data_IF_277944745718
#
_entry.id   IF_277944745718
#
_cell.length_a   1.000
_cell.length_b   1.000
_cell.length_c   1.000
_cell.angle_alpha   90.00
_cell.angle_beta   90.00
_cell.angle_gamma   90.00
#
_symmetry.space_group_name_H-M   'P 1'
#
loop_
_entity.id
_entity.type
_entity.pdbx_description
1 polymer ?
#
# COMPACT_ATOMS: atom_id res chain seq x y z
N UNK A 1 20.12 25.71 11.34
CA UNK A 1 18.66 26.86 11.24
C UNK A 1 17.55 25.52 10.99
N UNK A 2 15.91 26.12 11.58
CA UNK A 2 15.12 24.97 11.43
C UNK A 2 13.92 25.79 10.68
N UNK A 3 13.33 24.86 9.98
CA UNK A 3 11.91 25.18 9.57
C UNK A 3 11.56 24.37 9.15
N UNK A 4 9.98 24.61 8.68
CA UNK A 4 8.67 23.57 7.98
C UNK A 4 8.91 23.05 6.81
N UNK A 5 8.74 22.31 5.94
CA UNK A 5 8.38 22.52 4.34
C UNK A 5 7.88 21.39 4.08
N UNK A 6 7.11 20.36 2.67
CA UNK A 6 7.02 19.87 2.52
C UNK A 6 7.57 19.30 1.12
N UNK A 7 7.76 17.85 1.42
CA UNK A 7 8.29 16.92 0.39
C UNK A 7 7.86 16.98 -0.96
N UNK A 8 8.12 17.96 -1.91
CA UNK A 8 7.28 17.70 -3.17
C UNK A 8 8.22 16.48 -3.88
N UNK A 9 8.94 16.00 -3.99
CA UNK A 9 9.34 14.51 -4.36
C UNK A 9 10.64 14.14 -3.88
N UNK A 10 11.09 12.59 -4.62
CA UNK A 10 11.92 12.06 -3.79
C UNK A 10 12.77 11.75 -5.33
N UNK A 11 14.32 11.53 -5.89
CA UNK A 11 14.74 11.86 -6.82
C UNK A 11 15.25 10.26 -7.12
N UNK A 12 15.21 9.21 -7.46
CA UNK A 12 15.43 8.49 -8.03
C UNK A 12 17.04 7.88 -7.59
N UNK A 13 17.95 9.10 -7.03
CA UNK A 13 19.19 8.55 -6.31
C UNK A 13 19.04 9.29 -5.04
N UNK A 14 17.80 9.07 -4.46
CA UNK A 14 17.67 9.29 -2.97
C UNK A 14 17.47 10.77 -2.74
N UNK A 15 17.62 11.76 -3.89
CA UNK A 15 17.64 13.33 -3.30
C UNK A 15 15.83 13.75 -3.15
N UNK A 16 16.45 13.84 -1.39
CA UNK A 16 14.48 14.17 -1.24
C UNK A 16 14.58 16.17 -1.80
N UNK A 17 13.52 16.34 -1.93
CA UNK A 17 13.21 17.68 -2.57
C UNK A 17 12.24 18.51 -1.85
N UNK A 18 12.48 19.64 -1.10
CA UNK A 18 11.19 20.20 -0.43
C UNK A 18 11.32 21.63 -0.62
N UNK A 19 9.91 21.81 -0.63
CA UNK A 19 9.42 23.76 -0.19
C UNK A 19 9.54 23.78 0.55
N UNK A 20 10.50 24.98 1.44
CA UNK A 20 9.68 25.42 2.27
C UNK A 20 8.11 26.03 2.66
N UNK A 21 7.76 26.26 3.74
CA UNK A 21 6.42 26.60 3.98
C UNK A 21 6.25 28.32 3.62
N UNK A 22 7.43 29.35 3.74
CA UNK A 22 7.54 30.11 3.64
C UNK A 22 7.46 30.56 2.15
N UNK A 23 7.30 29.22 1.58
CA UNK A 23 7.29 30.02 -0.18
C UNK A 23 6.56 29.52 -0.96
N UNK A 24 5.32 28.44 0.16
CA UNK A 24 4.57 27.65 -0.78
C UNK A 24 2.97 29.19 -1.21
N UNK A 25 2.42 30.08 -0.67
CA UNK A 25 2.00 31.73 -0.88
C UNK A 25 2.63 32.25 -2.66
N UNK A 26 4.27 31.68 -2.50
CA UNK A 26 4.84 32.81 -3.79
C UNK A 26 4.88 31.90 -5.08
N UNK A 27 4.91 30.33 -4.29
CA UNK A 27 4.82 29.61 -5.44
C UNK A 27 3.15 28.97 -6.41
N UNK A 28 2.14 29.35 -5.11
CA UNK A 28 1.06 29.00 -5.59
C UNK A 28 0.70 30.47 -6.87
N UNK A 29 1.46 31.67 -6.71
CA UNK A 29 0.97 33.03 -7.25
C UNK A 29 1.78 32.28 -8.74
N UNK A 30 3.06 32.19 -8.58
CA UNK A 30 3.15 31.58 -9.81
C UNK A 30 2.91 31.10 -10.38
N UNK A 31 2.50 29.43 -9.69
CA UNK A 31 1.81 28.57 -10.93
C UNK A 31 0.33 29.04 -11.22
N UNK A 32 -0.63 29.94 -10.54
CA UNK A 32 -1.58 30.50 -11.13
C UNK A 32 -1.47 31.14 -12.42
N UNK A 33 -0.24 32.33 -12.17
CA UNK A 33 0.40 33.15 -13.50
C UNK A 33 0.64 32.84 -14.38
N UNK A 34 1.29 31.05 -14.42
CA UNK A 34 1.74 29.85 -15.50
C UNK A 34 0.38 29.44 -16.31
N UNK A 35 -0.09 29.06 -15.15
CA UNK A 35 -1.63 28.72 -15.58
C UNK A 35 -2.40 29.53 -16.50
N UNK A 36 -2.38 30.98 -16.16
CA UNK A 36 -2.72 31.94 -16.77
C UNK A 36 -2.32 32.02 -18.42
N UNK A 37 -1.21 32.54 -18.50
CA UNK A 37 -0.55 32.99 -19.71
C UNK A 37 -0.17 31.67 -20.50
N UNK A 38 -0.64 30.71 -20.17
CA UNK A 38 0.24 29.08 -20.87
C UNK A 38 -1.17 28.30 -21.58
N UNK A 39 -2.49 29.19 -21.23
CA UNK A 39 -3.67 28.29 -21.06
C UNK A 39 -4.49 28.00 -22.72
N UNK A 40 -4.12 28.93 -23.11
CA UNK A 40 -4.71 29.05 -24.89
C UNK A 40 -3.40 28.67 -26.04
N UNK A 41 -1.96 28.00 -25.58
CA UNK A 41 -1.04 27.90 -26.68
C UNK A 41 -1.41 26.88 -27.76
N UNK A 42 -1.28 27.51 -28.69
CA UNK A 42 -1.18 26.72 -30.30
C UNK A 42 -0.42 25.60 -30.37
N UNK A 43 -0.04 24.76 -30.89
CA UNK A 43 0.73 23.85 -30.98
C UNK A 43 2.58 24.08 -31.93
N UNK A 44 3.20 23.85 -30.58
CA UNK A 44 4.31 24.50 -31.39
C UNK A 44 5.36 23.98 -32.60
N UNK A 45 6.02 24.86 -33.19
CA UNK A 45 6.49 24.14 -34.53
C UNK A 45 7.77 23.61 -34.35
N UNK A 46 8.03 22.44 -34.71
CA UNK A 46 9.33 22.14 -34.39
C UNK A 46 9.96 22.47 -34.26
N UNK A 47 10.73 22.29 -32.90
CA UNK A 47 12.24 23.08 -31.75
C UNK A 47 12.79 21.99 -31.42
N UNK A 48 14.25 22.61 -31.70
CA UNK A 48 15.49 21.75 -31.35
C UNK A 48 16.11 22.24 -29.87
N UNK A 49 15.37 21.26 -29.02
CA UNK A 49 16.05 21.20 -27.66
C UNK A 49 17.38 20.85 -27.23
N UNK A 50 18.11 21.56 -26.75
CA UNK A 50 19.55 21.75 -25.93
C UNK A 50 19.30 21.21 -24.55
N UNK A 51 20.08 20.44 -24.04
CA UNK A 51 20.60 20.15 -22.76
C UNK A 51 21.02 21.17 -21.59
N UNK A 52 20.24 21.49 -20.96
CA UNK A 52 20.26 22.32 -20.13
C UNK A 52 19.31 23.86 -20.39
N UNK A 53 18.25 23.79 -21.24
CA UNK A 53 17.55 24.61 -21.77
C UNK A 53 15.92 24.85 -20.78
N UNK A 54 15.91 26.60 -20.83
CA UNK A 54 14.64 26.58 -19.55
C UNK A 54 13.62 26.12 -20.40
N UNK A 55 12.51 25.97 -19.90
CA UNK A 55 11.17 25.53 -20.52
C UNK A 55 9.69 25.80 -19.91
N UNK A 56 9.09 25.87 -20.37
CA UNK A 56 7.65 25.43 -19.29
C UNK A 56 7.28 24.59 -20.02
N UNK A 57 6.39 23.26 -19.33
CA UNK A 57 6.40 22.03 -19.29
C UNK A 57 4.47 21.89 -18.97
N UNK A 58 4.36 20.98 -19.88
CA UNK A 58 2.62 20.80 -19.70
C UNK A 58 3.06 19.71 -18.88
N UNK A 59 3.03 18.97 -17.81
CA UNK A 59 2.61 17.71 -16.90
C UNK A 59 1.69 16.63 -17.50
N UNK A 60 2.16 15.73 -17.29
CA UNK A 60 0.59 14.27 -17.19
C UNK A 60 -0.94 14.39 -16.64
N UNK A 61 -0.43 15.40 -15.53
CA UNK A 61 -1.74 16.36 -14.60
C UNK A 61 -2.25 17.55 -15.55
N UNK A 62 -1.74 17.74 -16.87
CA UNK A 62 -2.38 18.57 -17.47
C UNK A 62 -1.71 19.97 -17.42
N UNK A 63 -1.07 20.36 -16.24
CA UNK A 63 -0.88 21.47 -15.80
C UNK A 63 0.45 22.01 -16.32
N UNK A 64 0.41 23.36 -16.48
CA UNK A 64 2.07 23.74 -17.03
C UNK A 64 2.55 24.67 -15.25
N UNK A 65 4.50 23.81 -15.52
CA UNK A 65 5.25 24.07 -14.56
C UNK A 65 6.53 24.80 -15.52
N UNK A 66 7.35 25.17 -14.56
CA UNK A 66 8.48 25.35 -15.25
C UNK A 66 8.93 24.52 -15.25
N UNK A 67 10.02 23.97 -15.93
CA UNK A 67 11.30 23.47 -16.50
C UNK A 67 12.60 23.53 -16.94
N UNK A 68 13.57 22.67 -16.83
CA UNK A 68 14.79 22.56 -17.03
C UNK A 68 14.57 21.75 -18.30
N UNK A 69 15.40 21.15 -19.43
CA UNK A 69 15.71 20.14 -20.30
C UNK A 69 16.86 19.25 -19.75
N UNK A 70 17.05 18.15 -19.27
CA UNK A 70 18.21 17.38 -18.64
C UNK A 70 18.71 16.43 -19.46
N UNK A 71 17.88 15.71 -20.60
CA UNK A 71 18.38 15.23 -21.13
C UNK A 71 17.40 14.58 -22.57
N UNK A 72 18.32 14.45 -23.71
CA UNK A 72 17.80 13.61 -25.06
C UNK A 72 17.62 12.70 -25.45
N UNK A 73 16.33 11.90 -25.41
CA UNK A 73 16.66 10.57 -25.99
C UNK A 73 15.32 10.01 -25.90
N UNK A 74 14.50 9.02 -27.26
CA UNK A 74 13.63 8.49 -27.72
C UNK A 74 12.41 8.79 -28.09
N UNK A 75 12.19 9.91 -28.74
CA UNK A 75 11.32 10.79 -29.33
C UNK A 75 10.61 11.64 -28.09
N UNK A 76 10.87 11.34 -26.72
CA UNK A 76 10.57 12.05 -25.88
C UNK A 76 12.02 13.43 -25.22
N UNK A 77 11.87 13.82 -24.15
CA UNK A 77 12.80 14.87 -23.73
C UNK A 77 12.75 14.63 -21.90
N UNK A 78 13.97 14.57 -21.39
CA UNK A 78 13.97 14.71 -19.66
C UNK A 78 14.22 15.61 -18.96
N UNK A 79 12.57 16.27 -18.74
CA UNK A 79 12.12 17.89 -18.27
C UNK A 79 12.17 17.64 -16.53
N UNK A 80 13.02 18.30 -16.08
CA UNK A 80 13.38 18.45 -14.50
C UNK A 80 12.20 19.47 -14.19
N UNK A 81 11.69 19.11 -13.09
CA UNK A 81 10.73 20.70 -13.00
C UNK A 81 11.04 21.09 -11.61
N UNK A 82 11.85 22.41 -11.81
CA UNK A 82 12.47 23.36 -11.29
C UNK A 82 11.86 23.74 -9.91
N UNK A 83 10.69 23.84 -9.99
CA UNK A 83 10.05 24.04 -8.53
C UNK A 83 9.29 22.89 -7.93
N UNK A 84 9.22 21.58 -8.32
CA UNK A 84 8.88 20.69 -7.82
C UNK A 84 10.41 19.30 -7.53
N UNK A 85 11.48 19.57 -8.57
CA UNK A 85 12.01 18.48 -8.39
C UNK A 85 12.04 17.27 -8.88
N UNK A 86 10.60 17.20 -9.64
CA UNK A 86 10.71 15.94 -10.18
C UNK A 86 10.77 15.60 -11.18
N UNK A 87 11.68 14.84 -12.08
CA UNK A 87 12.34 14.22 -13.70
C UNK A 87 11.26 13.71 -13.91
N UNK A 88 10.56 13.63 -15.45
CA UNK A 88 9.67 13.12 -16.11
C UNK A 88 10.22 13.46 -17.67
N UNK A 89 10.09 11.98 -18.78
CA UNK A 89 9.90 11.89 -19.75
C UNK A 89 8.86 12.79 -20.67
N UNK A 90 9.13 13.65 -21.03
CA UNK A 90 7.80 14.62 -21.40
C UNK A 90 7.91 14.46 -23.15
N UNK A 91 6.87 14.28 -24.13
CA UNK A 91 6.88 14.56 -25.61
C UNK A 91 7.10 16.47 -25.78
N UNK A 92 8.33 16.62 -26.93
CA UNK A 92 8.39 17.95 -27.31
C UNK A 92 7.36 18.74 -27.50
N UNK A 93 6.24 18.18 -27.70
CA UNK A 93 5.33 18.99 -28.32
C UNK A 93 4.06 19.67 -27.03
N UNK A 94 4.78 18.84 -25.92
CA UNK A 94 4.72 19.72 -24.14
C UNK A 94 5.30 21.24 -23.77
N UNK A 95 6.45 21.53 -24.37
CA UNK A 95 7.19 22.19 -24.08
C UNK A 95 7.17 23.33 -24.75
N UNK A 96 7.19 24.38 -23.70
CA UNK A 96 7.72 25.73 -24.83
C UNK A 96 8.62 26.57 -24.58
N UNK A 97 9.79 26.71 -25.20
CA UNK A 97 10.84 27.60 -24.98
C UNK A 97 10.55 28.94 -24.65
N UNK A 98 10.59 29.07 -23.34
CA UNK A 98 10.87 30.52 -22.61
C UNK A 98 11.63 30.75 -21.79
N UNK A 99 12.34 32.46 -21.85
CA UNK A 99 12.98 33.21 -20.61
C UNK A 99 12.50 33.66 -19.70
N UNK A 100 10.95 34.01 -20.11
CA UNK A 100 9.74 34.66 -19.10
C UNK A 100 10.57 34.66 -17.63
N UNK A 101 10.21 33.68 -16.75
CA UNK A 101 10.47 33.26 -15.54
C UNK A 101 12.26 32.95 -15.17
N UNK A 102 13.09 33.29 -15.92
CA UNK A 102 14.33 33.07 -15.71
C UNK A 102 15.02 33.77 -14.46
N UNK A 103 14.37 34.76 -14.27
CA UNK A 103 14.70 35.77 -13.06
C UNK A 103 14.27 35.01 -11.85
N UNK A 104 13.01 34.33 -11.68
CA UNK A 104 12.59 33.62 -10.32
C UNK A 104 13.15 32.44 -10.23
N UNK A 105 13.66 32.54 -8.49
CA UNK A 105 14.30 31.35 -8.70
C UNK A 105 13.94 30.57 -8.55
N UNK A 106 14.16 28.70 -8.50
CA UNK A 106 14.17 27.68 -8.07
C UNK A 106 13.04 27.74 -6.49
N UNK A 107 11.92 27.40 -6.50
CA UNK A 107 11.17 26.57 -5.08
C UNK A 107 11.48 25.95 -5.08
N UNK A 108 11.66 24.37 -4.97
CA UNK A 108 12.40 23.20 -4.12
C UNK A 108 13.76 23.71 -4.04
N UNK A 109 14.09 22.82 -2.82
CA UNK A 109 15.99 22.91 -2.80
C UNK A 109 15.82 21.60 -2.40
N UNK A 110 16.83 21.45 -3.29
CA UNK A 110 17.85 19.16 -3.13
C UNK A 110 18.23 19.04 -1.61
N UNK A 111 17.72 18.06 -1.49
CA UNK A 111 18.66 17.93 0.43
C UNK A 111 19.03 16.28 -0.18
N UNK A 112 19.74 16.07 0.78
CA UNK A 112 21.33 15.17 1.41
C UNK A 112 20.89 14.50 2.94
N UNK A 113 20.60 13.52 3.05
CA UNK A 113 20.77 13.28 5.29
C UNK A 113 22.07 13.58 5.07
N UNK A 114 21.73 14.22 6.23
CA UNK A 114 23.67 14.59 6.60
C UNK A 114 24.19 13.53 7.26
N UNK A 115 25.14 12.95 7.36
CA UNK A 115 25.68 12.05 7.64
C UNK A 115 25.68 10.23 7.89
N UNK A 116 24.93 10.32 6.34
CA UNK A 116 23.70 9.19 6.32
C UNK A 116 24.23 8.90 4.63
N UNK A 117 25.06 7.18 5.23
CA UNK A 117 25.69 6.50 4.12
C UNK A 117 24.51 5.08 3.20
N UNK A 118 23.93 5.44 2.34
CA UNK A 118 23.19 4.36 1.68
C UNK A 118 23.91 2.79 1.84
N UNK A 119 23.01 1.85 2.08
CA UNK A 119 23.78 0.39 1.78
C UNK A 119 24.09 0.38 0.67
N UNK A 120 25.43 -0.06 0.07
CA UNK A 120 25.88 -0.18 -0.92
C UNK A 120 26.20 0.84 -1.58
N UNK A 121 26.36 1.95 -0.52
CA UNK A 121 27.18 3.52 -1.39
C UNK A 121 25.91 4.06 -2.41
N UNK A 122 24.92 3.35 -2.49
CA UNK A 122 24.10 4.45 -3.13
C UNK A 122 22.69 3.94 -2.46
N UNK A 123 21.45 4.66 -3.14
CA UNK A 123 20.19 4.68 -3.05
C UNK A 123 19.79 3.06 -3.51
N UNK A 124 19.42 2.06 -2.98
CA UNK A 124 18.92 1.15 -3.76
C UNK A 124 17.51 1.57 -4.06
N UNK A 125 16.80 0.80 -5.12
CA UNK A 125 15.26 1.22 -5.59
C UNK A 125 13.97 0.93 -4.55
N UNK A 126 14.52 -0.25 -3.19
CA UNK A 126 13.62 -0.28 -2.25
C UNK A 126 13.82 0.27 -1.35
N UNK A 127 14.88 1.12 -0.95
CA UNK A 127 15.16 1.80 0.04
C UNK A 127 14.63 3.42 -0.96
N UNK A 128 14.81 4.15 -2.01
CA UNK A 128 13.94 5.24 -2.74
C UNK A 128 12.67 4.84 -2.57
N UNK A 129 12.23 4.02 -3.05
CA UNK A 129 10.54 3.71 -2.61
C UNK A 129 9.94 3.55 -1.34
N UNK A 130 10.57 3.05 -0.30
CA UNK A 130 10.17 3.93 0.90
C UNK A 130 10.67 5.07 1.42
N UNK A 131 11.08 5.90 0.70
CA UNK A 131 11.93 7.22 1.09
C UNK A 131 10.05 7.79 0.46
N UNK A 132 9.85 7.64 -0.40
CA UNK A 132 8.86 8.16 -1.93
C UNK A 132 7.45 7.89 -0.86
N UNK A 133 7.30 6.44 -0.51
CA UNK A 133 6.31 6.33 0.83
C UNK A 133 5.62 7.03 1.62
N UNK A 134 7.08 7.06 2.23
CA UNK A 134 6.80 7.86 3.35
C UNK A 134 6.88 9.62 3.72
N UNK A 135 7.30 10.17 1.85
CA UNK A 135 7.39 11.61 2.50
C UNK A 135 6.99 12.09 1.28
N UNK A 136 6.22 11.81 0.50
CA UNK A 136 6.06 12.45 -0.64
C UNK A 136 4.45 13.10 -0.37
N UNK A 137 4.95 14.57 -0.64
CA UNK A 137 3.89 15.81 0.18
C UNK A 137 3.16 15.72 1.43
N UNK A 138 3.96 15.23 2.12
CA UNK A 138 4.40 14.69 3.42
C UNK A 138 5.26 15.85 4.39
N UNK A 139 4.21 17.02 5.27
CA UNK A 139 5.00 18.24 5.90
C UNK A 139 6.28 17.08 7.00
N UNK A 140 7.13 17.68 7.03
CA UNK A 140 8.19 17.93 7.17
C UNK A 140 9.04 18.88 8.29
N UNK A 141 10.20 18.55 9.29
CA UNK A 141 11.04 19.85 10.05
C UNK A 141 12.20 19.19 9.42
N UNK A 142 12.39 20.57 8.92
CA UNK A 142 13.92 20.42 8.22
C UNK A 142 15.06 20.89 9.22
N UNK A 143 16.19 20.33 9.57
CA UNK A 143 17.11 21.12 10.66
C UNK A 143 18.21 20.98 9.37
N UNK A 144 18.88 21.98 9.16
CA UNK A 144 20.07 22.14 8.48
C UNK A 144 21.24 22.26 9.07
N UNK A 145 22.40 21.20 8.63
CA UNK A 145 23.14 20.78 9.09
C UNK A 145 24.73 21.35 8.32
N UNK A 146 24.53 21.60 7.24
CA UNK A 146 25.60 21.71 5.95
C UNK A 146 24.89 22.46 4.91
N UNK A 147 25.57 23.59 4.61
CA UNK A 147 25.85 24.29 3.13
C UNK A 147 26.13 23.48 2.15
N UNK A 148 25.54 23.34 0.74
CA UNK A 148 26.74 22.79 -0.09
C UNK A 148 27.78 23.87 -0.72
N UNK A 149 28.87 23.01 -0.68
CA UNK A 149 29.69 24.39 -1.64
C UNK A 149 29.18 25.12 -2.86
N UNK A 150 28.25 24.29 -3.51
CA UNK A 150 27.88 25.01 -4.11
C UNK A 150 26.43 25.39 -4.46
N UNK A 151 25.99 27.02 -4.85
CA UNK A 151 24.91 27.09 -4.21
C UNK A 151 23.36 26.56 -5.20
N UNK A 152 23.59 25.64 -5.85
CA UNK A 152 23.00 24.54 -6.92
C UNK A 152 23.24 23.41 -5.73
N UNK A 153 23.60 23.18 -5.35
CA UNK A 153 24.36 21.87 -4.97
C UNK A 153 23.17 21.15 -3.92
N UNK A 154 23.29 19.97 -3.39
CA UNK A 154 22.29 19.13 -2.46
C UNK A 154 22.52 20.07 -0.80
N UNK A 155 21.40 20.34 -0.06
CA UNK A 155 21.35 20.84 1.18
C UNK A 155 21.62 19.50 2.42
N UNK A 156 22.88 19.89 3.23
CA UNK A 156 22.68 18.27 4.11
C UNK A 156 21.77 18.88 5.08
N UNK A 157 20.90 17.88 5.44
CA UNK A 157 19.83 18.21 6.53
C UNK A 157 19.62 17.04 7.46
N UNK A 158 19.39 16.97 8.17
CA UNK A 158 18.69 15.83 9.35
C UNK A 158 16.57 16.43 9.06
N UNK A 159 16.61 15.52 9.06
CA UNK A 159 14.68 15.92 8.52
C UNK A 159 13.60 14.90 9.52
N UNK A 160 12.47 15.36 9.92
CA UNK A 160 12.03 14.48 10.91
C UNK A 160 10.26 14.68 10.48
N UNK A 161 10.05 13.68 10.40
CA UNK A 161 8.49 13.73 9.77
C UNK A 161 7.50 12.65 11.02
N UNK A 162 6.61 13.39 11.53
CA UNK A 162 5.78 13.05 12.63
C UNK A 162 6.79 12.95 13.98
N UNK A 163 7.92 13.96 14.03
CA UNK A 163 8.63 14.21 15.12
C UNK A 163 9.87 12.72 15.11
N UNK A 164 9.59 12.12 14.22
CA UNK A 164 10.77 10.90 13.91
C UNK A 164 12.17 11.21 12.87
N UNK A 165 13.30 10.92 13.58
CA UNK A 165 14.50 10.82 12.58
C UNK A 165 14.15 10.25 10.91
N UNK A 166 14.02 10.90 10.28
CA UNK A 166 13.94 9.71 8.67
C UNK A 166 15.86 9.02 8.64
N UNK A 167 16.91 9.77 9.12
CA UNK A 167 18.38 8.78 8.84
C UNK A 167 18.60 7.89 9.82
N UNK A 168 17.86 7.84 11.10
CA UNK A 168 17.18 7.12 11.82
C UNK A 168 16.33 5.28 11.88
N UNK A 169 15.34 6.27 10.97
CA UNK A 169 14.44 5.51 10.30
C UNK A 169 15.05 4.55 9.49
N UNK A 170 15.43 5.15 8.13
CA UNK A 170 16.09 4.30 6.72
C UNK A 170 17.50 3.68 7.96
N UNK A 171 18.18 3.49 8.20
CA UNK A 171 18.92 3.00 9.33
C UNK A 171 18.55 1.53 10.08
N UNK A 172 17.56 1.68 10.74
CA UNK A 172 16.75 0.68 11.12
C UNK A 172 16.67 -0.44 10.16
N UNK A 173 16.23 0.01 9.74
CA UNK A 173 15.58 -0.85 8.41
C UNK A 173 16.68 -1.37 7.17
N UNK A 174 17.91 -1.34 8.17
CA UNK A 174 19.00 -1.81 6.90
C UNK A 174 19.63 -0.79 5.81
N UNK A 175 18.75 0.19 5.32
CA UNK A 175 18.68 0.78 4.16
C UNK A 175 20.23 1.79 4.08
N UNK A 176 20.43 2.25 4.98
CA UNK A 176 21.58 3.26 5.49
C UNK A 176 22.20 2.56 6.48
N UNK A 177 23.48 3.49 7.05
CA UNK A 177 24.22 3.50 8.09
C UNK A 177 24.51 5.13 8.71
N UNK A 178 24.03 5.96 9.05
CA UNK A 178 23.93 7.08 9.94
C UNK A 178 24.91 7.32 11.21
N UNK A 179 25.96 7.77 11.33
CA UNK A 179 26.79 8.57 12.30
C UNK A 179 25.77 8.51 13.87
N UNK A 180 24.66 9.61 13.80
CA UNK A 180 24.08 9.79 14.48
C UNK A 180 22.50 9.12 14.84
N UNK A 181 22.66 7.44 14.88
CA UNK A 181 21.93 6.70 15.47
C UNK A 181 21.86 6.53 17.12
N UNK A 182 21.19 8.09 17.67
CA UNK A 182 20.74 7.94 18.61
C UNK A 182 19.82 6.51 18.85
N UNK A 183 19.91 5.80 19.83
CA UNK A 183 19.28 4.51 20.14
C UNK A 183 17.96 5.16 20.23
N UNK A 184 16.66 4.53 19.02
CA UNK A 184 15.86 5.14 18.76
C UNK A 184 14.76 4.87 19.76
N UNK A 185 14.38 6.43 20.53
CA UNK A 185 13.57 5.84 21.89
C UNK A 185 12.33 5.20 21.34
N UNK A 186 11.80 4.69 22.43
CA UNK A 186 10.30 3.89 22.77
C UNK A 186 9.36 4.48 21.43
N UNK A 187 9.11 6.29 21.69
CA UNK A 187 8.02 6.79 20.82
C UNK A 187 8.42 6.75 19.77
N UNK A 188 9.37 6.13 18.39
CA UNK A 188 9.33 5.79 17.58
C UNK A 188 8.86 4.93 16.40
N UNK A 189 8.51 3.71 17.73
CA UNK A 189 7.92 2.30 17.84
C UNK A 189 6.09 2.73 18.01
N UNK A 190 6.00 4.03 18.92
CA UNK A 190 4.52 4.10 18.74
C UNK A 190 4.14 4.44 17.66
N UNK A 191 4.94 6.03 16.66
CA UNK A 191 4.54 6.71 15.74
C UNK A 191 4.40 5.29 14.29
N UNK A 192 5.27 4.80 14.16
CA UNK A 192 5.76 3.89 12.94
C UNK A 192 4.20 2.90 13.07
N UNK A 193 3.69 2.11 14.23
CA UNK A 193 2.67 1.61 14.27
C UNK A 193 1.00 2.68 14.03
N UNK A 194 1.06 4.07 14.41
CA UNK A 194 0.03 4.83 14.14
C UNK A 194 -0.17 5.02 12.24
N UNK A 195 0.54 4.82 11.90
CA UNK A 195 1.31 5.81 10.22
C UNK A 195 1.00 4.33 9.30
N UNK A 196 0.98 2.95 9.95
CA UNK A 196 0.63 1.77 9.20
C UNK A 196 -0.69 1.88 8.19
N UNK A 197 -0.49 1.55 6.48
CA UNK A 197 -2.03 2.02 6.10
C UNK A 197 -2.49 0.18 6.63
N UNK A 198 -3.81 0.50 6.56
CA UNK A 198 -4.46 -0.69 6.29
C UNK A 198 -5.16 -1.84 5.33
N UNK A 199 -4.70 -2.69 5.63
CA UNK A 199 -4.73 -3.84 4.46
C UNK A 199 -6.11 -3.27 3.19
N UNK A 200 -5.95 -3.51 2.22
CA UNK A 200 -6.67 -3.07 0.65
C UNK A 200 -7.42 -4.65 0.65
N UNK A 201 -8.64 -4.20 0.09
CA UNK A 201 -9.51 -5.33 -0.61
C UNK A 201 -8.72 -6.05 -2.17
N UNK A 202 -8.81 -6.53 -2.49
CA UNK A 202 -8.51 -7.25 -3.93
C UNK A 202 -9.78 -6.54 -4.64
N UNK A 203 -9.77 -6.72 -6.19
CA UNK A 203 -10.68 -5.90 -7.07
C UNK A 203 -11.84 -7.41 -7.22
N UNK A 204 -12.65 -6.63 -6.80
CA UNK A 204 -14.17 -7.76 -6.68
C UNK A 204 -14.68 -7.71 -8.05
N UNK A 205 -15.09 -8.74 -8.41
CA UNK A 205 -15.87 -8.88 -9.72
C UNK A 205 -17.22 -8.05 -10.01
N UNK A 206 -17.64 -7.02 -10.85
CA UNK A 206 -19.10 -6.75 -10.97
C UNK A 206 -20.35 -8.15 -10.63
N UNK A 207 -21.36 -7.26 -10.19
CA UNK A 207 -22.57 -7.88 -9.86
C UNK A 207 -23.12 -8.41 -10.70
N UNK A 208 -23.06 -10.02 -10.85
CA UNK A 208 -24.04 -10.64 -11.74
C UNK A 208 -23.24 -11.75 -12.51
N UNK A 209 -21.54 -10.95 -12.58
CA UNK A 209 -20.58 -12.27 -12.95
C UNK A 209 -20.32 -13.11 -12.33
N UNK A 210 -20.18 -14.61 -12.73
CA UNK A 210 -19.63 -15.99 -11.69
C UNK A 210 -18.87 -16.03 -12.20
N UNK A 211 -17.67 -16.24 -10.90
CA UNK A 211 -16.36 -16.48 -10.67
C UNK A 211 -15.83 -17.68 -10.03
N UNK A 212 -14.75 -17.87 -10.16
CA UNK A 212 -14.55 -19.25 -8.97
C UNK A 212 -13.30 -19.65 -7.70
N UNK A 213 -14.67 -19.14 -6.76
CA UNK A 213 -14.03 -19.39 -5.41
C UNK A 213 -13.53 -20.38 -4.73
N UNK A 214 -12.72 -20.60 -3.35
CA UNK A 214 -12.58 -21.31 -2.01
C UNK A 214 -13.34 -20.46 -1.28
N UNK A 215 -13.84 -21.12 -0.14
CA UNK A 215 -14.01 -20.69 1.26
C UNK A 215 -13.52 -21.39 1.62
N UNK A 216 -12.12 -20.15 2.65
CA UNK A 216 -11.03 -20.81 3.12
C UNK A 216 -11.87 -20.64 5.04
N UNK A 217 -12.57 -19.86 5.28
CA UNK A 217 -12.85 -19.92 6.93
C UNK A 217 -14.96 -19.68 6.67
N UNK A 218 -15.35 -20.57 7.60
CA UNK A 218 -16.59 -20.33 7.89
C UNK A 218 -16.80 -19.98 9.35
N UNK A 219 -17.81 -18.45 9.12
CA UNK A 219 -18.14 -18.24 10.47
C UNK A 219 -19.21 -18.62 11.24
N UNK A 220 -20.24 -18.48 10.31
CA UNK A 220 -21.45 -18.96 10.15
C UNK A 220 -22.24 -19.51 9.17
N UNK A 221 -23.08 -20.73 8.69
CA UNK A 221 -23.86 -20.60 7.80
C UNK A 221 -24.22 -19.62 7.10
N UNK A 222 -24.71 -18.48 7.38
CA UNK A 222 -24.61 -17.43 6.06
C UNK A 222 -23.47 -16.64 6.29
N UNK A 223 -22.19 -16.39 7.12
CA UNK A 223 -20.79 -15.50 6.50
C UNK A 223 -19.93 -16.46 6.77
N UNK A 224 -18.82 -16.61 5.09
CA UNK A 224 -17.79 -17.03 5.28
C UNK A 224 -16.76 -16.46 4.56
N UNK A 225 -15.53 -16.84 4.56
CA UNK A 225 -14.85 -16.25 3.94
C UNK A 225 -14.62 -16.73 2.87
N UNK A 226 -13.84 -15.58 1.69
CA UNK A 226 -13.34 -16.36 -0.20
C UNK A 226 -12.48 -15.64 -0.19
N UNK A 227 -11.59 -17.09 -1.18
CA UNK A 227 -10.90 -16.34 -1.59
C UNK A 227 -11.07 -16.60 -3.33
N UNK A 228 -10.16 -15.65 -4.23
CA UNK A 228 -10.27 -15.54 -5.46
C UNK A 228 -9.24 -16.43 -6.11
N UNK A 229 -9.00 -17.02 -6.70
CA UNK A 229 -8.57 -17.75 -7.74
C UNK A 229 -7.65 -16.89 -8.31
N UNK A 230 -6.78 -16.22 -7.87
CA UNK A 230 -5.57 -15.52 -8.95
C UNK A 230 -5.15 -16.21 -10.03
N UNK A 231 -4.92 -17.09 -10.09
CA UNK A 231 -4.33 -18.24 -10.68
C UNK A 231 -4.70 -18.05 -11.89
N UNK A 232 -6.18 -17.90 -12.34
CA UNK A 232 -6.47 -18.06 -13.45
C UNK A 232 -6.97 -16.62 -14.41
N UNK A 233 -6.94 -15.50 -13.55
CA UNK A 233 -6.99 -13.99 -14.21
C UNK A 233 -5.97 -13.68 -14.79
N UNK A 234 -5.04 -14.14 -15.00
CA UNK A 234 -3.64 -13.80 -15.54
C UNK A 234 -3.76 -13.78 -17.04
N UNK A 235 -4.66 -15.12 -17.59
CA UNK A 235 -4.92 -14.90 -18.99
C UNK A 235 -5.90 -13.99 -20.20
N UNK A 236 -5.45 -12.41 -19.62
CA UNK A 236 -5.82 -11.54 -20.74
C UNK A 236 -4.94 -10.36 -20.74
N UNK A 237 -3.60 -10.42 -20.59
CA UNK A 237 -2.45 -9.81 -21.39
C UNK A 237 -1.01 -10.36 -21.89
N UNK A 238 -0.95 -11.27 -23.07
CA UNK A 238 0.05 -11.57 -23.04
C UNK A 238 0.15 -11.80 -24.68
N UNK A 239 1.18 -10.70 -25.32
CA UNK A 239 2.11 -11.04 -26.06
C UNK A 239 2.80 -10.04 -26.59
N UNK A 240 4.54 -9.50 -26.04
CA UNK A 240 5.20 -9.17 -26.81
C UNK A 240 6.37 -9.71 -26.01
N UNK A 241 7.03 -11.03 -26.94
CA UNK A 241 8.58 -11.52 -26.12
C UNK A 241 9.71 -10.44 -26.01
N UNK A 242 10.69 -10.51 -25.25
CA UNK A 242 11.45 -9.75 -25.33
C UNK A 242 12.40 -8.54 -24.05
N UNK A 243 12.55 -9.72 -23.14
CA UNK A 243 14.11 -9.03 -22.95
C UNK A 243 14.64 -9.44 -21.32
N UNK A 244 16.04 -10.03 -21.41
CA UNK A 244 16.46 -10.43 -19.76
C UNK A 244 16.70 -9.24 -18.93
N UNK A 245 15.86 -9.95 -18.04
CA UNK A 245 16.29 -9.00 -16.63
C UNK A 245 16.20 -10.06 -15.62
N UNK A 246 17.23 -9.83 -14.82
CA UNK A 246 17.58 -9.78 -13.43
C UNK A 246 17.21 -9.16 -12.39
N UNK A 247 16.34 -8.59 -12.57
CA UNK A 247 15.63 -7.95 -10.84
C UNK A 247 14.34 -8.61 -10.19
N UNK A 248 14.93 -9.27 -8.92
CA UNK A 248 13.90 -10.17 -8.63
C UNK A 248 13.41 -9.17 -7.97
N UNK A 249 12.26 -8.00 -8.18
CA UNK A 249 11.61 -7.85 -7.19
C UNK A 249 10.24 -9.03 -7.44
N UNK A 250 10.34 -9.27 -6.04
CA UNK A 250 9.53 -10.71 -5.47
C UNK A 250 8.13 -10.09 -6.03
N UNK A 251 7.39 -11.12 -7.22
CA UNK A 251 6.82 -10.70 -8.13
C UNK A 251 5.45 -11.52 -7.20
N UNK A 252 5.65 -12.08 -6.12
CA UNK A 252 3.98 -12.70 -6.06
C UNK A 252 4.23 -12.77 -4.59
N UNK A 253 3.38 -12.39 -3.76
CA UNK A 253 2.96 -12.35 -1.86
C UNK A 253 3.80 -13.52 -1.40
N UNK A 254 3.45 -15.05 -2.09
CA UNK A 254 4.05 -15.72 -1.85
C UNK A 254 5.55 -15.77 -1.23
N UNK A 255 5.88 -15.53 -2.49
CA UNK A 255 7.97 -15.28 -2.43
C UNK A 255 7.87 -14.60 -0.87
N UNK A 256 7.06 -12.91 -1.38
CA UNK A 256 7.62 -11.97 -0.30
C UNK A 256 7.25 -12.51 1.00
N UNK A 257 6.38 -13.35 1.74
CA UNK A 257 6.17 -14.29 2.94
C UNK A 257 6.94 -15.88 3.10
N UNK A 258 7.65 -16.04 2.06
CA UNK A 258 8.80 -17.21 2.22
C UNK A 258 10.23 -16.10 2.84
N UNK A 259 10.31 -15.20 1.91
CA UNK A 259 11.68 -14.42 2.71
C UNK A 259 11.13 -14.03 3.80
N UNK A 260 10.10 -13.07 4.30
CA UNK A 260 9.79 -12.88 5.88
C UNK A 260 10.05 -13.89 6.89
N UNK A 261 9.41 -15.59 6.11
CA UNK A 261 9.42 -16.08 7.56
C UNK A 261 11.28 -16.64 7.65
N UNK A 262 12.05 -16.65 6.51
CA UNK A 262 13.38 -16.83 6.41
C UNK A 262 13.99 -15.75 7.59
N UNK A 263 13.37 -14.54 7.53
CA UNK A 263 14.44 -13.23 7.96
C UNK A 263 13.43 -12.82 9.38
N UNK A 264 12.60 -13.62 10.04
CA UNK A 264 11.66 -13.69 11.14
C UNK A 264 12.01 -12.75 12.22
N UNK A 265 13.36 -13.19 12.58
CA UNK A 265 13.78 -12.87 13.85
C UNK A 265 14.47 -11.42 13.81
N UNK A 266 14.46 -10.98 12.55
CA UNK A 266 14.85 -9.51 12.72
C UNK A 266 13.49 -8.86 12.56
N UNK A 267 12.21 -8.85 12.87
CA UNK A 267 11.38 -8.17 12.92
C UNK A 267 10.99 -7.71 14.17
N UNK A 268 10.93 -6.52 14.52
CA UNK A 268 10.60 -6.60 15.90
C UNK A 268 8.99 -7.01 16.46
N UNK A 269 9.10 -7.59 17.91
CA UNK A 269 7.88 -7.98 18.33
C UNK A 269 6.46 -6.78 18.26
N UNK A 270 5.52 -7.43 18.39
CA UNK A 270 4.18 -6.04 17.96
C UNK A 270 4.08 -5.78 19.61
N UNK A 271 4.12 -4.23 19.88
CA UNK A 271 3.88 -3.99 21.27
C UNK A 271 2.67 -3.10 21.33
N UNK A 272 2.19 -2.66 20.46
CA UNK A 272 0.62 -2.36 20.21
C UNK A 272 -0.79 -2.81 19.84
N UNK A 273 -1.44 -3.13 20.64
CA UNK A 273 -2.42 -4.02 20.28
C UNK A 273 -4.08 -2.82 19.73
N UNK A 274 -3.76 -2.13 19.27
CA UNK A 274 -5.09 -1.34 18.56
C UNK A 274 -5.61 -2.28 17.54
N UNK A 275 -6.80 -1.98 17.46
CA UNK A 275 -7.86 -2.80 16.52
C UNK A 275 -7.13 -2.00 15.28
N UNK A 276 -7.57 -3.17 14.70
CA UNK A 276 -6.90 -3.34 12.81
C UNK A 276 -5.52 -2.96 12.88
N UNK A 277 -5.07 -2.48 13.60
CA UNK A 277 -3.21 -3.18 13.46
C UNK A 277 -2.65 -3.99 12.96
N UNK A 278 -2.16 -3.99 11.21
CA UNK A 278 -1.46 -4.94 10.69
C UNK A 278 -0.05 -5.44 11.63
N UNK A 279 0.17 -6.83 11.19
CA UNK A 279 0.83 -7.43 11.96
C UNK A 279 1.33 -8.73 10.80
N UNK A 280 2.57 -9.46 11.32
CA UNK A 280 2.66 -10.79 11.58
C UNK A 280 2.16 -11.78 12.45
N UNK A 281 1.70 -12.80 12.53
CA UNK A 281 1.46 -14.08 13.42
C UNK A 281 1.86 -14.96 12.86
N UNK A 282 2.39 -15.35 14.24
CA UNK A 282 2.84 -17.04 13.70
C UNK A 282 1.91 -18.12 14.02
N UNK A 283 1.17 -19.02 12.96
CA UNK A 283 0.26 -20.07 13.24
C UNK A 283 1.03 -21.54 13.53
N UNK A 284 -0.23 -22.02 13.81
CA UNK A 284 0.26 -23.40 14.40
C UNK A 284 1.65 -24.64 13.73
N UNK A 285 1.83 -23.69 12.44
CA UNK A 285 2.81 -24.99 12.05
C UNK A 285 3.68 -24.10 11.84
N UNK A 286 4.34 -23.07 12.73
CA UNK A 286 5.54 -22.74 13.09
C UNK A 286 5.73 -21.16 11.55
N UNK A 287 5.04 -21.38 11.11
CA UNK A 287 5.21 -20.11 9.85
C UNK A 287 4.13 -18.68 9.83
N UNK A 288 4.56 -17.75 9.55
CA UNK A 288 3.98 -16.37 10.06
C UNK A 288 3.83 -16.06 9.20
N UNK A 289 2.34 -15.52 9.67
CA UNK A 289 1.35 -14.97 7.52
C UNK A 289 1.12 -13.93 8.62
N UNK A 290 0.57 -12.62 7.14
CA UNK A 290 0.05 -11.68 7.58
C UNK A 290 -1.68 -11.71 8.38
N UNK A 291 -1.98 -10.76 9.34
CA UNK A 291 -2.57 -10.64 9.68
C UNK A 291 -3.23 -9.06 10.92
N UNK A 292 -4.31 -9.12 11.86
CA UNK A 292 -4.25 -7.85 11.98
C UNK A 292 -5.10 -7.78 13.53
N UNK A 293 -4.68 -7.39 14.22
CA UNK A 293 -5.30 -7.50 15.59
C UNK A 293 -6.69 -6.56 15.48
N UNK A 294 -7.28 -7.55 16.23
CA UNK A 294 -8.71 -7.12 16.60
C UNK A 294 -9.29 -6.92 18.12
N UNK A 295 -8.98 -7.65 18.85
CA UNK A 295 -8.66 -7.15 20.19
C UNK A 295 -7.83 -8.00 21.29
N UNK A 296 -7.89 -7.50 22.51
CA UNK A 296 -7.32 -8.24 23.52
C UNK A 296 -8.27 -8.61 24.27
N UNK A 297 -7.48 -10.32 24.54
CA UNK A 297 -8.95 -11.49 25.26
C UNK A 297 -8.35 -11.74 26.33
N UNK A 298 -7.37 -11.97 26.96
CA UNK A 298 -6.85 -11.74 28.24
C UNK A 298 -5.85 -10.78 28.74
N UNK A 299 -5.43 -10.56 29.53
CA UNK A 299 -4.50 -9.73 30.02
C UNK A 299 -3.25 -10.09 31.20
N UNK A 300 -3.62 -11.10 31.36
CA UNK A 300 -2.75 -12.19 32.42
C UNK A 300 -2.19 -13.77 32.41
N UNK A 301 -1.19 -14.09 31.45
CA UNK A 301 -0.79 -13.35 30.26
C UNK A 301 -1.43 -12.73 29.15
N UNK A 302 -1.08 -11.75 28.53
CA UNK A 302 -1.60 -10.88 27.56
C UNK A 302 -1.52 -11.98 26.35
N UNK A 303 -3.34 -11.81 25.68
CA UNK A 303 -3.38 -12.80 24.63
C UNK A 303 -4.49 -11.81 23.85
N UNK A 304 -3.99 -12.15 22.01
CA UNK A 304 -4.60 -10.64 21.56
C UNK A 304 -5.27 -12.01 20.19
N UNK A 305 -6.64 -11.45 19.95
CA UNK A 305 -7.37 -11.89 18.92
C UNK A 305 -6.82 -11.39 17.77
N UNK A 306 -6.42 -12.32 16.72
CA UNK A 306 -6.01 -12.12 15.46
C UNK A 306 -6.87 -12.32 14.35
N UNK A 307 -6.56 -12.12 13.25
CA UNK A 307 -7.42 -12.52 12.21
C UNK A 307 -6.05 -12.34 10.81
N UNK A 308 -5.90 -13.93 10.32
CA UNK A 308 -5.30 -14.30 9.25
C UNK A 308 -5.82 -13.61 8.08
N UNK A 309 -5.60 -12.18 7.56
CA UNK A 309 -6.21 -11.64 6.52
C UNK A 309 -6.64 -12.37 4.96
N UNK A 310 -4.95 -12.96 5.06
CA UNK A 310 -4.77 -14.38 3.49
C UNK A 310 -6.39 -15.30 3.62
N UNK A 311 -6.29 -15.60 4.84
CA UNK A 311 -6.87 -16.72 4.98
C UNK A 311 -8.61 -16.63 5.78
N UNK A 312 -8.82 -15.53 6.12
CA UNK A 312 -9.96 -15.24 7.05
C UNK A 312 -10.33 -15.47 8.52
N UNK A 313 -9.73 -16.36 8.85
CA UNK A 313 -9.27 -17.58 9.57
C UNK A 313 -9.15 -16.57 11.18
N UNK A 314 -9.20 -16.91 12.16
CA UNK A 314 -9.14 -15.97 13.74
C UNK A 314 -8.39 -17.29 14.22
N UNK A 315 -7.78 -16.49 15.56
CA UNK A 315 -6.44 -17.08 16.32
C UNK A 315 -6.47 -16.32 17.68
N UNK A 316 -6.15 -17.06 18.58
CA UNK A 316 -5.94 -16.22 19.88
C UNK A 316 -4.45 -16.89 20.25
N UNK A 317 -3.49 -15.62 20.21
CA UNK A 317 -2.23 -15.61 20.22
C UNK A 317 -1.45 -14.76 21.38
N UNK A 318 -0.09 -15.36 22.03
CA UNK A 318 0.00 -14.83 22.81
C UNK A 318 1.09 -13.62 22.32
N UNK A 319 1.51 -12.59 22.88
CA UNK A 319 2.35 -11.55 22.57
C UNK A 319 3.67 -11.80 21.21
N UNK A 320 4.41 -12.79 22.04
CA UNK A 320 5.51 -13.34 21.61
C UNK A 320 5.15 -14.22 20.05
N UNK A 321 4.01 -14.49 19.81
CA UNK A 321 3.95 -15.02 18.38
C UNK A 321 3.46 -13.67 17.57
N UNK A 322 3.62 -12.29 17.76
CA UNK A 322 3.09 -11.39 17.07
C UNK A 322 4.48 -10.42 17.24
N UNK A 323 4.75 -10.45 15.54
CA UNK A 323 5.40 -9.43 15.50
C UNK A 323 5.05 -8.34 14.12
N UNK A 324 5.83 -7.05 14.48
CA UNK A 324 5.50 -5.91 13.73
C UNK A 324 5.96 -6.34 12.15
N UNK A 325 4.91 -5.86 10.84
CA UNK A 325 4.59 -6.38 9.28
C UNK A 325 5.81 -4.77 8.46
N UNK A 326 6.26 -5.53 8.00
CA UNK A 326 7.06 -5.28 7.00
C UNK A 326 6.23 -4.29 6.20
N UNK A 327 6.77 -3.16 5.80
CA UNK A 327 5.80 -2.37 4.93
C UNK A 327 5.57 -2.75 3.54
N UNK A 328 6.87 -3.31 2.93
CA UNK A 328 6.20 -3.84 1.73
C UNK A 328 5.89 -5.07 1.37
N UNK A 329 4.89 -5.61 2.51
CA UNK A 329 3.63 -6.53 2.79
C UNK A 329 2.36 -5.81 2.55
N UNK A 330 2.13 -4.77 2.95
CA UNK A 330 0.92 -4.15 2.74
C UNK A 330 0.19 -3.71 1.45
N UNK A 331 1.71 -3.32 0.53
CA UNK A 331 1.25 -3.34 -0.93
C UNK A 331 0.34 -4.35 -1.62
N UNK A 332 0.01 -5.46 -0.73
CA UNK A 332 -0.55 -6.78 -1.63
C UNK A 332 -2.00 -6.74 -0.62
N UNK A 333 -3.00 -6.74 -1.44
CA UNK A 333 -4.56 -6.74 -1.08
C UNK A 333 -4.57 -8.31 -0.42
N UNK A 334 -5.83 -8.06 0.82
CA UNK A 334 -5.67 -9.37 1.51
C UNK A 334 -6.24 -10.65 0.01
N UNK A 335 -5.74 -11.41 0.84
CA UNK A 335 -6.39 -12.51 -0.01
C UNK A 335 -7.86 -13.40 0.24
N UNK A 336 -8.10 -13.16 1.79
CA UNK A 336 -9.45 -13.90 1.53
C UNK A 336 -10.51 -12.29 2.14
N UNK A 337 -11.60 -12.79 1.57
CA UNK A 337 -12.47 -11.55 1.27
C UNK A 337 -14.32 -12.37 2.06
N UNK A 338 -14.09 -11.22 3.23
CA UNK A 338 -15.93 -11.58 4.15
C UNK A 338 -17.06 -11.04 3.27
N UNK A 339 -17.93 -12.63 3.21
CA UNK A 339 -18.84 -12.44 2.53
C UNK A 339 -19.90 -13.09 2.80
N UNK A 340 -21.08 -12.26 2.79
CA UNK A 340 -22.75 -12.98 3.17
C UNK A 340 -23.39 -13.91 2.10
N UNK A 341 -23.78 -14.86 2.48
CA UNK A 341 -24.50 -15.70 1.68
C UNK A 341 -26.07 -15.37 1.11
N UNK A 342 -26.48 -15.06 0.14
CA UNK A 342 -28.32 -14.62 0.15
C UNK A 342 -28.94 -16.01 0.11
N UNK A 343 -30.37 -15.61 0.38
CA UNK A 343 -31.35 -16.52 -0.72
C UNK A 343 -31.51 -18.03 1.12
N UNK A 344 -31.69 -17.90 2.14
CA UNK A 344 -31.74 -18.65 2.86
C UNK A 344 -31.78 -17.97 4.56
N UNK A 345 -32.47 -18.56 5.25
CA UNK A 345 -32.28 -18.04 6.85
C UNK A 345 -32.66 -19.00 7.57
N UNK A 346 -32.24 -18.85 9.27
CA UNK A 346 -32.42 -20.25 9.86
C UNK A 346 -34.01 -20.72 9.92
N UNK A 347 -33.92 -22.21 9.86
CA UNK A 347 -35.37 -22.92 9.63
C UNK A 347 -35.60 -22.66 11.54
N UNK A 348 -37.02 -22.83 11.29
CA UNK A 348 -38.22 -22.29 12.80
C UNK A 348 -37.72 -22.72 14.12
N UNK A 349 -37.47 -22.11 14.77
CA UNK A 349 -37.17 -22.48 16.12
C UNK A 349 -37.47 -23.85 17.19
N UNK A 350 -36.86 -24.69 17.43
CA UNK A 350 -36.47 -26.18 18.14
C UNK A 350 -36.08 -25.85 19.73
N UNK A 351 -36.77 -25.99 20.36
CA UNK A 351 -36.29 -25.62 21.96
C UNK A 351 -35.16 -26.61 22.55
N UNK A 352 -34.62 -27.99 21.75
CA UNK A 352 -33.73 -28.84 21.95
C UNK A 352 -33.04 -29.40 21.25
N UNK A 353 -32.48 -28.34 20.17
CA UNK A 353 -31.53 -28.41 19.10
C UNK A 353 -29.99 -27.79 19.83
N UNK A 354 -29.15 -27.89 19.63
CA UNK A 354 -27.38 -27.61 19.64
C UNK A 354 -27.59 -26.34 19.28
N UNK A 355 -26.91 -25.26 19.69
CA UNK A 355 -27.29 -23.80 18.76
C UNK A 355 -25.74 -23.28 18.99
N UNK A 356 -25.64 -22.53 17.90
CA UNK A 356 -24.03 -21.76 17.96
C UNK A 356 -23.86 -20.58 19.02
N UNK A 357 -23.17 -20.55 20.09
CA UNK A 357 -23.26 -20.00 20.57
C UNK A 357 -23.27 -18.27 21.17
N UNK A 358 -22.59 -17.88 19.57
CA UNK A 358 -22.54 -16.17 19.18
C UNK A 358 -23.57 -16.21 18.12
N UNK A 359 -23.88 -16.93 17.75
CA UNK A 359 -25.15 -17.31 16.17
C UNK A 359 -26.46 -17.89 16.93
N UNK A 360 -26.88 -17.56 18.00
CA UNK A 360 -28.14 -18.69 18.17
C UNK A 360 -29.12 -19.13 17.49
N UNK A 361 -29.41 -18.17 16.35
CA UNK A 361 -30.20 -18.35 15.30
C UNK A 361 -29.81 -19.39 14.37
N UNK A 362 -28.99 -20.20 14.42
CA UNK A 362 -28.44 -21.31 13.74
C UNK A 362 -27.85 -22.65 14.37
N UNK A 363 -28.64 -23.67 14.53
CA UNK A 363 -28.16 -24.90 15.24
C UNK A 363 -26.36 -25.41 14.55
N UNK A 364 -26.02 -26.41 15.67
CA UNK A 364 -24.57 -26.64 15.35
C UNK A 364 -24.44 -27.99 14.31
N UNK A 365 -26.00 -28.10 14.09
CA UNK A 365 -26.20 -28.87 12.57
C UNK A 365 -25.54 -28.40 11.48
N UNK A 366 -26.66 -27.29 11.42
CA UNK A 366 -26.45 -26.62 10.07
C UNK A 366 -25.18 -26.15 9.58
N UNK A 367 -24.48 -25.60 11.05
CA UNK A 367 -22.94 -25.04 10.99
C UNK A 367 -22.07 -26.41 10.22
N UNK A 368 -22.00 -27.55 10.59
CA UNK A 368 -21.33 -28.98 10.17
C UNK A 368 -22.24 -29.19 8.94
N UNK A 369 -23.35 -29.05 7.87
CA UNK A 369 -23.45 -29.49 6.88
C UNK A 369 -23.30 -28.32 5.94
N UNK A 370 -22.94 -27.11 6.53
CA UNK A 370 -22.58 -26.06 5.73
C UNK A 370 -21.07 -26.10 5.40
N UNK A 371 -20.29 -26.57 6.79
CA UNK A 371 -18.75 -26.75 6.59
C UNK A 371 -18.58 -28.23 5.48
N UNK A 372 -19.47 -29.13 5.29
CA UNK A 372 -19.19 -30.55 4.43
C UNK A 372 -19.96 -30.03 3.64
N UNK A 373 -20.57 -28.76 3.23
CA UNK A 373 -20.93 -28.33 1.46
C UNK A 373 -19.77 -27.60 0.69
N UNK A 374 -18.96 -27.18 1.92
CA UNK A 374 -17.86 -26.33 1.03
C UNK A 374 -16.39 -26.71 1.86
N UNK A 375 -15.79 -27.00 2.75
CA UNK A 375 -14.56 -27.94 2.94
C UNK A 375 -13.74 -28.10 1.79
N UNK A 376 -12.76 -28.44 1.38
CA UNK A 376 -11.85 -28.62 0.27
C UNK A 376 -12.71 -28.54 -0.93
N UNK A 377 -13.88 -27.60 -1.44
CA UNK A 377 -14.35 -27.74 -2.68
C UNK A 377 -14.06 -26.59 -3.30
N UNK A 378 -14.01 -26.53 -4.85
CA UNK A 378 -13.97 -25.18 -6.22
C UNK A 378 -15.40 -25.00 -5.80
N UNK A 379 -15.59 -23.93 -5.45
CA UNK A 379 -16.51 -23.30 -5.88
C UNK A 379 -16.92 -21.93 -6.95
N UNK A 380 -18.25 -21.55 -7.13
CA UNK A 380 -18.40 -20.28 -7.81
C UNK A 380 -19.21 -19.73 -7.10
N UNK A 381 -18.92 -18.04 -7.32
CA UNK A 381 -19.82 -17.10 -6.25
C UNK A 381 -20.39 -16.00 -7.33
N UNK A 382 -21.20 -15.15 -7.02
CA UNK A 382 -21.43 -14.30 -8.25
C UNK A 382 -21.95 -13.17 -6.67
N UNK A 383 -21.59 -12.05 -7.14
CA UNK A 383 -21.76 -10.66 -6.37
C UNK A 383 -23.08 -10.75 -6.51
N UNK A 384 -23.96 -10.15 -5.36
CA UNK A 384 -25.16 -9.75 -5.58
C UNK A 384 -25.16 -8.10 -5.03
N UNK A 385 -24.32 -7.81 -3.87
CA UNK A 385 -24.07 -6.39 -3.40
C UNK A 385 -22.46 -6.50 -2.92
N UNK A 386 -21.88 -5.38 -3.21
CA UNK A 386 -20.65 -4.89 -2.79
C UNK A 386 -20.71 -4.12 -1.36
N UNK A 387 -21.98 -3.61 -0.86
CA UNK A 387 -22.03 -2.21 0.22
C UNK A 387 -23.79 -2.75 0.77
N UNK A 388 -24.02 -2.81 2.19
CA UNK A 388 -23.01 -2.41 3.39
C UNK A 388 -21.73 -3.88 3.55
N UNK A 389 -22.30 -4.88 3.24
CA UNK A 389 -21.09 -5.59 3.10
C UNK A 389 -21.25 -6.81 1.67
N UNK A 390 -20.26 -7.31 1.80
CA UNK A 390 -20.23 -8.04 0.09
C UNK A 390 -21.02 -9.64 0.72
N UNK A 391 -22.02 -9.53 -0.59
CA UNK A 391 -23.15 -10.25 -0.14
C UNK A 391 -22.88 -11.14 -1.71
N UNK A 392 -23.17 -12.70 -1.53
CA UNK A 392 -22.87 -13.44 -2.58
C UNK A 392 -24.11 -14.13 -2.71
N UNK A 393 -23.79 -14.82 -3.75
CA UNK A 393 -24.68 -16.69 -3.73
C UNK A 393 -23.09 -17.49 -4.23
N UNK A 394 -23.21 -18.36 -3.86
CA UNK A 394 -22.64 -19.57 -3.92
C UNK A 394 -22.48 -20.62 -4.55
N UNK A 395 -22.38 -21.12 -5.56
CA UNK A 395 -22.68 -22.94 -6.06
C UNK A 395 -21.43 -23.55 -6.02
N UNK A 396 -22.36 -24.88 -6.30
CA UNK A 396 -20.99 -25.97 -6.20
C UNK A 396 -21.02 -26.33 -7.89
N UNK A 397 -20.35 -27.25 -8.09
CA UNK A 397 -19.92 -27.56 -9.46
C UNK A 397 -20.85 -27.87 -10.52
N UNK A 398 -22.16 -28.10 -10.07
CA UNK A 398 -23.09 -28.47 -10.39
C UNK A 398 -24.15 -27.17 -10.72
N UNK A 399 -23.09 -26.01 -10.23
CA UNK A 399 -24.09 -24.95 -10.63
C UNK A 399 -25.31 -24.50 -9.23
N UNK A 400 -25.53 -25.98 -9.06
CA UNK A 400 -26.94 -25.60 -7.67
C UNK A 400 -26.13 -24.62 -6.79
N UNK A 401 -27.45 -23.67 -5.94
CA UNK A 401 -27.02 -22.75 -4.69
C UNK A 401 -26.61 -24.19 -3.49
N UNK A 402 -25.18 -23.39 -3.17
CA UNK A 402 -24.86 -24.46 -2.25
C UNK A 402 -25.95 -24.57 -0.76
N UNK A 403 -26.66 -23.56 -0.23
CA UNK A 403 -27.31 -23.36 0.65
C UNK A 403 -28.58 -24.04 0.10
N UNK A 404 -29.29 -25.03 -0.82
CA UNK A 404 -29.97 -25.58 -1.05
C UNK A 404 -30.39 -27.23 -0.48
N UNK A 405 -29.13 -27.83 -0.39
CA UNK A 405 -28.52 -28.99 0.18
C UNK A 405 -29.17 -28.64 2.10
N UNK A 406 -28.98 -27.39 2.47
CA UNK A 406 -29.58 -26.82 4.36
C UNK A 406 -30.76 -27.32 4.18
N UNK A 407 -31.51 -26.51 3.00
CA UNK A 407 -33.18 -26.68 2.81
C UNK A 407 -33.60 -27.68 2.70
N UNK A 408 -33.26 -28.83 1.69
CA UNK A 408 -33.68 -30.28 1.53
C UNK A 408 -33.33 -30.78 2.64
N UNK A 409 -32.50 -30.47 3.68
CA UNK A 409 -32.18 -31.55 5.03
C UNK A 409 -33.32 -30.93 6.13
N UNK A 410 -33.83 -29.92 5.68
CA UNK A 410 -34.71 -28.57 6.77
C UNK A 410 -33.96 -28.21 7.53
N UNK A 411 -32.83 -28.09 7.46
CA UNK A 411 -31.73 -27.37 8.35
C UNK A 411 -31.82 -26.05 8.22
N UNK A 412 -32.39 -25.29 7.23
CA UNK A 412 -32.49 -24.02 6.98
C UNK A 412 -33.98 -23.38 6.02
N UNK A 413 -34.49 -22.44 6.08
CA UNK A 413 -35.52 -21.90 5.18
C UNK A 413 -35.62 -21.47 3.53
N UNK A 414 -35.58 -20.96 2.82
CA UNK A 414 -35.94 -20.06 1.87
C UNK A 414 -35.95 -18.69 2.46
N UNK A 415 -35.07 -17.65 2.17
CA UNK A 415 -35.70 -16.02 2.59
C UNK A 415 -36.56 -15.32 1.17
N UNK A 416 -38.01 -15.46 1.25
CA UNK A 416 -38.65 -14.69 0.71
C UNK A 416 -38.35 -13.17 0.22
#
# INVERSE_FOLDING_TARGET
KIFQAVVSCVGHDGTIYIIPKSYETELNKLMAEIQSNFKCLGLLEPYCWKKGEPCVVRGSDTMWYRGKVVGLGGGALQVHYIDHGCTERIPPCHLYPTTLYAAVPPFCIPCQLYKTVPTGNFWQQDAVDCLQELLTNEEVEVHVQELPDNPWGKLSISLYFGGVSLSSFMAYHKYCVAEDCLDIPEMVRFLYIAVLPSYTLPPLPVPGDTFPVRVTHLVSPKEVYICLDSSKNLMKQSTTEGDAKCNSEMESLDEALKWCNKSVESFPLLTHYQIDVPCLAEYQDGLWYRAKVLSIEEFNPVKILVQFVDYGSFSVVPTSRLRQIPYHLLKYPVQSVRALLAGFKPALYEENVERIPYCPEWSMETLWAMMDCVEGKQLSASILALSPEVTISLYDDDKNLVHMKLVEMGLADLDE
#
